data_IF_838565365676
#
_entry.id   IF_838565365676
#
_cell.length_a   1.000
_cell.length_b   1.000
_cell.length_c   1.000
_cell.angle_alpha   90.00
_cell.angle_beta   90.00
_cell.angle_gamma   90.00
#
_symmetry.space_group_name_H-M   'P 1'
#
loop_
_entity.id
_entity.type
_entity.pdbx_description
1 polymer ?
#
# COMPACT_ATOMS: atom_id res chain seq x y z
N UNK A 1 -41.04 32.70 0.17
CA UNK A 1 -40.53 32.26 1.76
C UNK A 1 -40.05 30.80 0.51
N UNK A 2 -38.45 30.37 0.43
CA UNK A 2 -38.22 29.29 0.54
C UNK A 2 -37.49 28.86 1.21
N UNK A 3 -37.56 27.42 1.93
CA UNK A 3 -37.16 26.66 2.93
C UNK A 3 -36.06 25.80 2.38
N UNK A 4 -34.91 26.77 2.69
CA UNK A 4 -33.97 25.75 2.52
C UNK A 4 -33.40 24.82 3.57
N UNK A 5 -33.36 23.51 3.09
CA UNK A 5 -33.14 22.27 3.78
C UNK A 5 -31.76 22.04 3.95
N UNK A 6 -31.09 22.41 5.20
CA UNK A 6 -29.89 22.04 5.22
C UNK A 6 -29.90 20.33 5.19
N UNK A 7 -28.79 19.93 4.49
CA UNK A 7 -28.44 18.84 4.37
C UNK A 7 -27.54 18.31 5.77
N UNK A 8 -27.52 18.01 6.96
CA UNK A 8 -26.32 17.54 7.55
C UNK A 8 -25.61 16.88 6.31
N UNK A 9 -23.50 17.45 6.53
CA UNK A 9 -23.03 16.88 5.84
C UNK A 9 -22.79 16.04 6.97
N UNK A 10 -22.91 14.61 6.67
CA UNK A 10 -21.94 14.17 8.00
C UNK A 10 -20.73 13.73 7.26
N UNK A 11 -19.75 14.63 8.60
CA UNK A 11 -18.55 14.89 8.43
C UNK A 11 -18.19 13.61 9.32
N UNK A 12 -17.45 12.50 8.61
CA UNK A 12 -16.66 11.14 9.47
C UNK A 12 -15.61 11.73 10.07
N UNK A 13 -15.72 12.71 10.71
CA UNK A 13 -14.16 13.22 11.50
C UNK A 13 -13.86 12.39 12.51
N UNK A 14 -12.98 11.15 12.33
CA UNK A 14 -12.18 10.27 13.57
C UNK A 14 -11.15 9.74 12.51
N UNK A 15 -10.24 10.84 12.84
CA UNK A 15 -8.63 10.52 12.31
C UNK A 15 -8.65 9.89 13.62
N UNK A 16 -8.58 8.68 14.06
CA UNK A 16 -7.67 7.58 14.27
C UNK A 16 -6.17 7.78 13.26
N UNK A 17 -5.50 8.07 13.85
CA UNK A 17 -3.92 8.18 12.52
C UNK A 17 -3.88 6.47 12.03
N UNK A 18 -4.30 6.33 11.01
CA UNK A 18 -4.44 5.08 10.77
C UNK A 18 -2.58 4.51 10.82
N UNK A 19 -3.05 3.68 11.58
CA UNK A 19 -1.28 2.69 11.88
C UNK A 19 -0.96 2.37 10.04
N UNK A 20 0.17 1.78 10.34
CA UNK A 20 1.01 1.91 9.04
C UNK A 20 1.86 0.40 9.42
N UNK A 21 1.72 -0.82 8.68
CA UNK A 21 2.63 -1.81 8.41
C UNK A 21 3.89 -1.63 8.78
N UNK A 22 4.51 -2.13 9.65
CA UNK A 22 6.04 -2.01 10.46
C UNK A 22 6.95 -2.94 9.02
N UNK A 23 6.56 -3.91 9.12
CA UNK A 23 7.25 -4.34 7.92
C UNK A 23 6.20 -6.00 7.17
N UNK A 24 6.30 -6.31 5.89
CA UNK A 24 5.99 -7.25 5.18
C UNK A 24 5.15 -8.05 5.89
N UNK A 25 4.36 -8.58 6.25
CA UNK A 25 3.14 -10.11 6.72
C UNK A 25 2.65 -10.54 6.15
N UNK A 26 2.20 -11.49 6.37
CA UNK A 26 1.40 -13.32 5.75
C UNK A 26 0.07 -12.60 6.09
N UNK A 27 -0.49 -12.24 5.50
CA UNK A 27 -2.25 -11.86 6.01
C UNK A 27 -3.10 -13.29 5.73
N UNK A 28 -4.11 -13.27 6.58
CA UNK A 28 -5.35 -14.25 7.07
C UNK A 28 -6.44 -14.03 6.79
N UNK A 29 -7.41 -14.26 6.34
CA UNK A 29 -8.79 -14.67 6.31
C UNK A 29 -9.00 -16.03 6.31
N UNK A 30 -10.34 -15.86 7.22
CA UNK A 30 -10.62 -17.38 7.99
C UNK A 30 -9.99 -18.66 8.28
N UNK A 31 -8.89 -17.81 8.84
CA UNK A 31 -7.75 -18.87 9.74
C UNK A 31 -6.73 -19.76 8.22
N UNK A 32 -7.05 -18.84 7.28
CA UNK A 32 -6.00 -19.74 5.99
C UNK A 32 -5.29 -18.11 5.53
N UNK A 33 -3.99 -18.62 5.33
CA UNK A 33 -3.00 -17.57 4.39
C UNK A 33 -3.33 -17.14 3.41
N UNK A 34 -3.53 -16.41 2.86
CA UNK A 34 -4.58 -16.07 1.44
C UNK A 34 -2.98 -14.88 0.63
N UNK A 35 -2.07 -14.59 1.23
CA UNK A 35 -1.20 -13.43 0.68
C UNK A 35 -0.21 -12.32 1.66
N UNK A 36 0.36 -11.55 1.42
CA UNK A 36 0.71 -10.74 2.02
C UNK A 36 0.75 -9.64 1.68
N UNK A 37 0.78 -8.76 3.26
CA UNK A 37 0.87 -7.17 3.13
C UNK A 37 1.90 -6.48 3.42
N UNK A 38 1.82 -5.11 2.09
CA UNK A 38 3.35 -4.39 2.39
C UNK A 38 3.47 -3.83 3.57
N UNK A 39 4.95 -3.79 4.17
CA UNK A 39 5.16 -2.38 5.22
C UNK A 39 4.46 -1.09 3.99
N UNK A 40 4.55 -0.10 5.62
CA UNK A 40 4.55 0.98 5.13
C UNK A 40 2.77 1.52 4.68
N UNK A 41 1.96 0.04 4.27
CA UNK A 41 0.01 0.12 4.25
C UNK A 41 -0.41 0.61 5.61
N UNK A 42 -1.46 1.44 4.93
CA UNK A 42 -1.86 1.95 6.42
C UNK A 42 -3.55 1.27 6.43
N UNK A 43 -3.75 1.09 7.55
CA UNK A 43 -4.74 0.39 8.16
C UNK A 43 -5.02 0.56 9.64
N UNK A 44 -6.58 -0.03 9.46
CA UNK A 44 -7.08 0.37 10.99
C UNK A 44 -7.34 -1.12 11.83
N UNK A 45 -6.56 -1.16 12.76
CA UNK A 45 -6.93 -2.11 13.75
C UNK A 45 -8.31 -1.99 14.23
N UNK A 46 -9.23 -3.03 13.82
CA UNK A 46 -10.57 -3.20 14.57
C UNK A 46 -10.49 -4.06 15.63
N UNK A 47 -9.68 -4.74 15.29
CA UNK A 47 -9.64 -5.96 16.47
C UNK A 47 -8.32 -6.46 16.99
N UNK A 48 -8.09 -6.07 18.35
CA UNK A 48 -6.83 -6.56 18.96
C UNK A 48 -7.07 -8.17 19.58
N UNK A 49 -6.07 -8.96 18.65
CA UNK A 49 -5.82 -10.29 19.81
C UNK A 49 -4.59 -10.52 20.12
N UNK A 50 -4.31 -11.84 20.79
CA UNK A 50 -3.08 -12.34 21.52
C UNK A 50 -1.82 -12.45 20.70
N UNK A 51 -2.21 -12.85 19.88
CA UNK A 51 -1.15 -12.85 18.44
C UNK A 51 -0.87 -12.39 17.21
N UNK A 52 -2.07 -12.11 16.96
CA UNK A 52 -2.71 -11.50 15.66
C UNK A 52 -3.89 -10.59 16.25
N UNK A 53 -3.76 -9.42 14.73
CA UNK A 53 -4.98 -8.57 15.11
C UNK A 53 -5.55 -8.35 13.71
N UNK A 54 -7.06 -8.30 13.90
CA UNK A 54 -7.65 -8.26 12.90
C UNK A 54 -7.83 -6.50 12.41
N UNK A 55 -7.41 -6.23 11.20
CA UNK A 55 -6.77 -5.15 10.21
C UNK A 55 -8.04 -4.64 9.29
N UNK A 56 -8.24 -3.45 8.96
CA UNK A 56 -9.08 -3.00 7.84
C UNK A 56 -8.09 -2.63 6.73
N UNK A 57 -8.08 -2.83 5.48
CA UNK A 57 -7.21 -2.13 4.45
C UNK A 57 -8.24 -1.79 3.58
N UNK A 58 -8.07 -0.59 3.34
CA UNK A 58 -8.68 0.23 1.94
C UNK A 58 -7.88 0.40 0.85
N UNK A 59 -8.85 0.69 -0.26
CA UNK A 59 -7.75 0.68 -1.43
C UNK A 59 -8.96 0.33 -2.73
N UNK A 60 -8.19 0.10 -3.72
CA UNK A 60 -9.02 -0.23 -5.06
C UNK A 60 -7.93 -1.52 -5.55
N UNK A 61 -8.81 -2.40 -6.48
CA UNK A 61 -8.67 -3.61 -6.86
C UNK A 61 -9.02 -3.55 -8.45
N UNK A 62 -7.95 -3.90 -9.15
CA UNK A 62 -8.75 -4.26 -11.49
C UNK A 62 -9.37 -5.16 -10.97
N UNK A 63 -10.70 -4.64 -12.04
CA UNK A 63 -11.73 -5.87 -12.09
C UNK A 63 -10.77 -6.92 -13.15
N UNK A 64 -10.39 -6.54 -14.05
CA UNK A 64 -9.03 -7.12 -15.14
C UNK A 64 -7.84 -8.30 -14.16
N UNK A 65 -7.76 -8.16 -12.99
CA UNK A 65 -6.79 -8.67 -12.23
C UNK A 65 -6.80 -8.27 -10.78
N UNK A 66 -6.82 -9.51 -9.72
CA UNK A 66 -7.89 -9.36 -8.46
C UNK A 66 -6.59 -9.82 -7.78
N UNK A 67 -5.40 -10.09 -7.77
CA UNK A 67 -4.05 -10.28 -6.97
C UNK A 67 -3.87 -9.35 -6.61
N UNK A 68 -4.30 -7.90 -6.63
CA UNK A 68 -3.79 -7.32 -5.82
C UNK A 68 -4.73 -6.26 -5.01
N UNK A 69 -4.35 -5.86 -4.14
CA UNK A 69 -5.03 -4.41 -3.34
C UNK A 69 -3.87 -3.22 -3.47
N UNK A 70 -4.68 -2.13 -4.62
CA UNK A 70 -3.51 -1.04 -4.11
C UNK A 70 -4.39 0.02 -3.91
N UNK A 71 -3.62 0.95 -3.66
CA UNK A 71 -3.72 2.79 -2.84
C UNK A 71 -4.77 2.96 -3.59
N UNK A 72 -4.49 3.85 -4.42
CA UNK A 72 -5.87 4.27 -5.38
C UNK A 72 -5.29 3.53 -7.12
N UNK A 73 -6.46 4.72 -8.08
CA UNK A 73 -6.22 3.99 -9.74
C UNK A 73 -4.89 4.87 -10.05
N UNK A 74 -4.51 6.07 -9.40
CA UNK A 74 -3.76 7.29 -10.13
C UNK A 74 -2.52 6.98 -9.69
N UNK A 75 -2.02 6.33 -8.16
CA UNK A 75 -1.33 5.72 -7.31
C UNK A 75 -1.39 4.41 -6.99
N UNK A 76 -0.97 3.47 -8.24
CA UNK A 76 -1.14 2.19 -7.98
C UNK A 76 0.21 1.27 -7.10
N UNK A 77 0.16 2.28 -6.09
CA UNK A 77 1.00 0.96 -5.10
C UNK A 77 0.50 0.12 -4.14
N UNK A 78 1.16 -0.99 -4.28
CA UNK A 78 0.48 -2.57 -4.00
C UNK A 78 0.03 -2.51 -2.21
N UNK A 79 -0.59 -2.52 -1.66
CA UNK A 79 -1.11 -2.73 -0.46
C UNK A 79 -0.43 -4.30 0.40
N UNK A 80 -1.60 -5.21 -0.52
CA UNK A 80 -1.97 -6.52 -0.63
C UNK A 80 -1.30 -7.16 -1.72
N UNK A 81 -0.67 -8.44 -2.30
CA UNK A 81 -0.64 -9.35 -2.79
C UNK A 81 -1.36 -10.47 -2.39
N UNK A 82 -2.48 -10.87 -3.18
CA UNK A 82 -3.55 -12.31 -2.44
C UNK A 82 -2.15 -13.12 -3.74
N UNK A 83 -2.51 -14.43 -3.12
CA UNK A 83 -2.00 -15.70 -3.24
C UNK A 83 -2.35 -16.09 -4.47
N UNK A 84 -4.11 -15.84 -5.08
CA UNK A 84 -4.67 -16.01 -5.86
C UNK A 84 -5.96 -15.14 -5.96
N UNK A 85 -6.44 -15.18 -7.18
CA UNK A 85 -7.30 -14.51 -7.83
C UNK A 85 -8.84 -14.69 -7.49
N UNK A 86 -9.47 -13.91 -6.24
CA UNK A 86 -10.59 -13.89 -5.86
C UNK A 86 -11.14 -13.22 -5.23
N UNK A 87 -12.58 -12.72 -6.01
CA UNK A 87 -13.68 -11.81 -5.72
C UNK A 87 -13.80 -11.80 -3.68
N UNK A 88 -13.64 -13.12 -3.37
CA UNK A 88 -13.92 -13.20 -1.93
C UNK A 88 -12.79 -13.01 -1.36
N UNK A 89 -11.61 -12.57 -1.72
CA UNK A 89 -10.29 -11.87 -0.50
C UNK A 89 -10.65 -10.27 -0.23
N UNK A 90 -11.78 -9.92 -0.71
CA UNK A 90 -11.98 -8.46 -0.33
C UNK A 90 -13.52 -8.29 -0.22
N UNK A 91 -14.14 -7.05 0.00
CA UNK A 91 -15.40 -6.61 -0.24
C UNK A 91 -15.10 -5.74 -1.13
N UNK A 92 -16.01 -5.21 -2.34
CA UNK A 92 -16.69 -4.52 -3.06
C UNK A 92 -17.59 -3.58 -2.65
N UNK A 93 -16.82 -2.34 -2.61
CA UNK A 93 -17.91 -1.12 -2.18
C UNK A 93 -18.57 -0.48 -3.17
N UNK A 94 -17.80 -0.15 -4.47
CA UNK A 94 -18.31 0.55 -5.07
C UNK A 94 -17.30 0.00 -6.98
N UNK A 95 -17.58 0.30 -8.11
CA UNK A 95 -17.08 0.54 -9.53
C UNK A 95 -16.39 1.96 -9.43
N UNK A 96 -15.36 1.97 -9.57
CA UNK A 96 -14.62 3.30 -10.43
C UNK A 96 -14.50 2.72 -11.82
N UNK A 97 -14.17 3.61 -12.46
CA UNK A 97 -13.52 3.65 -13.85
C UNK A 97 -12.43 5.07 -14.42
N UNK A 98 -11.20 4.31 -14.60
CA UNK A 98 -10.15 5.63 -14.77
C UNK A 98 -10.75 6.15 -16.72
N UNK A 99 -9.75 6.89 -16.85
CA UNK A 99 -9.88 7.61 -17.91
C UNK A 99 -9.48 6.98 -19.53
N UNK A 100 -9.07 5.32 -18.86
CA UNK A 100 -8.71 4.59 -20.16
C UNK A 100 -10.31 4.29 -20.23
N UNK A 101 -11.58 4.20 -19.81
CA UNK A 101 -12.48 2.77 -19.30
C UNK A 101 -11.94 1.76 -18.71
N UNK A 102 -10.99 1.13 -18.16
CA UNK A 102 -10.71 0.43 -16.97
C UNK A 102 -11.33 0.51 -15.94
N UNK A 103 -12.09 -0.86 -15.45
CA UNK A 103 -12.86 -0.70 -14.15
C UNK A 103 -12.12 -1.25 -13.21
N UNK A 104 -12.19 -0.50 -12.10
CA UNK A 104 -11.84 -0.61 -10.66
C UNK A 104 -12.70 -0.94 -9.76
N UNK A 105 -12.27 -2.08 -8.57
CA UNK A 105 -13.42 -1.89 -7.79
C UNK A 105 -12.69 -1.01 -6.53
N UNK A 106 -13.61 -0.41 -5.78
CA UNK A 106 -13.15 0.18 -4.60
C UNK A 106 -13.02 -0.61 -3.90
N UNK A 107 -12.60 -1.23 -2.53
CA UNK A 107 -12.66 -2.22 -1.36
C UNK A 107 -12.47 -2.33 -0.15
N UNK A 108 -12.90 -3.03 0.43
CA UNK A 108 -12.19 -3.19 2.34
C UNK A 108 -11.80 -4.67 2.28
N UNK A 109 -10.25 -4.47 2.67
CA UNK A 109 -10.35 -6.06 3.12
C UNK A 109 -10.60 -5.85 4.27
N UNK A 110 -10.46 -7.41 5.35
CA UNK A 110 -10.21 -7.92 6.93
C UNK A 110 -9.94 -8.93 6.96
N UNK A 111 -8.81 -8.28 7.30
CA UNK A 111 -7.36 -9.41 7.17
C UNK A 111 -7.07 -9.49 8.76
N UNK A 112 -6.08 -10.83 9.08
CA UNK A 112 -5.52 -10.79 10.26
C UNK A 112 -3.92 -11.06 9.99
N UNK A 113 -3.46 -10.25 10.86
CA UNK A 113 -2.02 -9.84 10.87
C UNK A 113 -1.17 -10.25 12.28
N UNK A 114 0.25 -10.98 11.91
CA UNK A 114 0.60 -10.82 13.14
C UNK A 114 1.17 -9.54 14.02
N UNK A 115 0.89 -9.40 15.11
CA UNK A 115 1.23 -8.02 16.27
C UNK A 115 2.00 -7.71 16.03
N UNK A 116 3.40 -8.27 15.93
CA UNK A 116 4.61 -7.76 15.34
C UNK A 116 5.20 -6.88 14.31
N UNK A 117 3.72 -7.45 13.18
CA UNK A 117 3.34 -6.52 11.99
C UNK A 117 3.27 -4.73 12.05
N UNK A 118 2.07 -5.08 13.68
CA UNK A 118 1.88 -3.53 13.54
C UNK A 118 2.55 -2.44 14.34
N UNK A 119 2.23 -1.20 14.20
CA UNK A 119 2.29 0.01 15.45
C UNK A 119 4.02 0.46 14.61
N UNK A 120 3.67 0.50 13.37
CA UNK A 120 4.77 1.07 12.49
C UNK A 120 4.84 2.22 12.78
N UNK A 121 6.19 2.98 13.07
CA UNK A 121 6.54 4.70 13.08
C UNK A 121 6.54 5.16 11.62
N UNK A 122 5.62 5.74 11.08
CA UNK A 122 5.88 6.03 9.92
C UNK A 122 7.15 6.68 9.57
N UNK A 123 7.58 8.07 10.46
CA UNK A 123 8.43 8.80 10.13
C UNK A 123 9.59 8.05 10.34
N UNK A 124 10.36 7.02 11.09
CA UNK A 124 11.38 6.20 11.30
C UNK A 124 11.61 4.97 10.28
N UNK A 125 10.73 5.04 9.38
CA UNK A 125 10.26 3.62 8.09
C UNK A 125 10.77 4.71 7.52
N UNK A 126 10.53 6.27 7.08
CA UNK A 126 10.61 6.90 6.11
C UNK A 126 12.46 7.46 6.20
N UNK A 127 12.38 7.65 7.63
CA UNK A 127 13.70 8.17 7.06
C UNK A 127 15.24 6.82 7.32
N UNK A 128 14.29 5.73 7.67
CA UNK A 128 15.15 4.41 7.55
C UNK A 128 15.46 4.22 5.75
N UNK A 129 14.48 4.15 5.14
CA UNK A 129 13.96 4.10 3.74
C UNK A 129 14.88 5.52 3.22
N UNK A 130 14.54 6.31 3.27
CA UNK A 130 15.67 7.47 2.77
C UNK A 130 17.31 7.34 2.53
N UNK A 131 17.37 6.83 3.96
CA UNK A 131 19.02 6.50 4.09
C UNK A 131 19.43 5.38 3.69
N UNK A 132 18.67 4.19 3.35
CA UNK A 132 19.18 3.00 2.64
C UNK A 132 18.76 3.48 1.12
N UNK A 133 17.99 4.31 0.66
CA UNK A 133 18.38 4.64 -0.96
C UNK A 133 19.62 5.47 -1.27
N UNK A 134 19.59 6.57 -0.03
CA UNK A 134 21.02 7.46 -0.70
C UNK A 134 22.56 6.83 -0.36
N UNK A 135 22.06 6.01 0.42
CA UNK A 135 23.71 4.94 0.76
C UNK A 135 23.87 4.14 -0.22
N UNK A 136 22.61 3.43 -0.80
CA UNK A 136 22.86 2.52 -1.46
C UNK A 136 23.27 2.71 -2.88
N UNK A 137 22.10 3.55 -3.53
CA UNK A 137 21.96 3.95 -5.03
C UNK A 137 22.45 5.37 -5.52
N UNK A 138 23.17 5.64 -4.35
CA UNK A 138 23.84 6.81 -4.76
C UNK A 138 25.88 6.18 -4.92
N UNK A 139 25.98 5.10 -5.12
CA UNK A 139 27.21 4.35 -4.75
C UNK A 139 27.65 4.27 -6.26
N UNK A 140 26.94 3.95 -7.51
CA UNK A 140 27.26 3.68 -9.08
C UNK A 140 27.03 4.74 -10.05
N UNK A 141 25.92 5.40 -9.77
CA UNK A 141 25.86 6.73 -10.62
C UNK A 141 24.97 7.64 -9.56
N UNK A 142 24.59 8.88 -10.31
CA UNK A 142 23.50 9.73 -9.55
C UNK A 142 22.34 9.75 -9.47
N UNK A 143 22.48 9.61 -8.02
CA UNK A 143 20.98 9.47 -7.32
C UNK A 143 20.05 9.81 -8.32
N UNK A 144 18.72 9.46 -8.83
CA UNK A 144 17.53 9.66 -9.21
C UNK A 144 17.06 10.17 -8.35
N UNK A 145 16.46 11.52 -8.52
CA UNK A 145 15.27 12.18 -7.39
C UNK A 145 14.17 11.02 -7.62
N UNK A 146 13.51 11.43 -6.02
CA UNK A 146 12.25 10.61 -6.03
C UNK A 146 11.13 10.21 -7.14
N UNK A 147 10.58 11.88 -7.29
CA UNK A 147 9.99 12.59 -8.50
C UNK A 147 10.64 12.41 -9.88
N UNK A 148 11.60 11.33 -9.94
CA UNK A 148 11.99 11.07 -11.53
C UNK A 148 11.21 10.14 -12.25
N UNK A 149 10.39 8.96 -11.41
CA UNK A 149 9.29 8.39 -12.20
C UNK A 149 8.14 8.29 -11.54
N UNK A 150 6.73 7.74 -11.87
CA UNK A 150 5.40 7.71 -11.17
C UNK A 150 5.89 6.55 -10.49
N UNK A 151 4.59 6.39 -9.11
CA UNK A 151 4.36 5.29 -8.34
C UNK A 151 4.76 3.58 -9.16
N UNK A 152 3.59 3.86 -10.27
CA UNK A 152 3.53 3.12 -11.09
C UNK A 152 5.42 2.04 -11.64
N UNK A 153 6.16 3.04 -12.20
CA UNK A 153 7.74 2.64 -12.79
C UNK A 153 8.59 2.56 -11.97
N UNK A 154 8.35 2.93 -10.30
CA UNK A 154 9.42 2.86 -9.71
C UNK A 154 10.16 1.03 -9.25
N UNK A 155 9.03 0.16 -9.21
CA UNK A 155 9.05 -1.10 -9.09
C UNK A 155 10.11 -1.58 -10.43
N UNK A 156 9.54 -1.43 -11.31
CA UNK A 156 10.67 -2.16 -12.67
C UNK A 156 11.56 -1.37 -12.62
N UNK A 157 12.37 -0.06 -12.15
CA UNK A 157 13.42 0.48 -12.21
C UNK A 157 14.38 -0.04 -11.24
N UNK A 158 13.40 -0.31 -10.22
CA UNK A 158 14.10 -1.02 -9.05
C UNK A 158 14.69 -1.79 -9.70
N UNK A 159 14.31 -2.94 -9.77
CA UNK A 159 13.93 -4.33 -9.95
C UNK A 159 15.13 -4.32 -11.18
N UNK A 160 15.38 -3.43 -12.01
CA UNK A 160 16.32 -3.79 -13.13
C UNK A 160 18.48 -3.51 -12.54
N UNK A 161 18.00 -2.71 -11.41
CA UNK A 161 19.11 -2.74 -10.75
C UNK A 161 19.31 -4.04 -9.53
N UNK A 162 18.55 -4.27 -9.36
CA UNK A 162 18.41 -5.45 -8.49
C UNK A 162 18.93 -6.73 -9.32
N UNK A 163 18.18 -6.82 -10.63
CA UNK A 163 18.55 -8.10 -11.78
C UNK A 163 19.62 -8.15 -12.36
N UNK A 164 20.17 -6.99 -12.94
CA UNK A 164 21.86 -6.27 -12.76
C UNK A 164 22.53 -6.62 -11.70
N UNK A 165 22.47 -7.05 -10.28
CA UNK A 165 22.98 -6.71 -9.68
C UNK A 165 23.98 -6.42 -8.93
N UNK A 166 23.38 -4.58 -9.45
CA UNK A 166 24.06 -3.35 -8.98
C UNK A 166 23.94 -3.09 -7.21
N UNK A 167 22.75 -3.62 -6.93
CA UNK A 167 21.75 -3.52 -5.28
C UNK A 167 21.57 -4.86 -4.59
N UNK A 168 22.38 -5.09 -3.52
CA UNK A 168 22.48 -5.61 -2.82
C UNK A 168 21.37 -5.60 -1.38
N UNK A 169 20.58 -5.44 -1.30
CA UNK A 169 19.06 -5.21 -0.38
C UNK A 169 18.76 -6.42 0.22
N UNK A 170 18.49 -6.93 1.46
CA UNK A 170 17.39 -7.80 1.30
C UNK A 170 16.10 -7.38 1.05
N UNK A 171 15.18 -8.31 0.89
CA UNK A 171 14.10 -8.22 0.31
C UNK A 171 13.20 -7.09 1.11
N UNK A 172 13.25 -6.96 2.42
CA UNK A 172 12.80 -5.91 3.60
C UNK A 172 13.11 -4.71 3.42
N UNK A 173 14.23 -4.44 4.08
CA UNK A 173 14.74 -2.77 2.81
C UNK A 173 14.86 -2.69 1.38
N UNK A 174 14.54 -3.80 0.57
CA UNK A 174 14.29 -3.41 -1.23
C UNK A 174 13.19 -2.14 -0.91
N UNK A 175 12.32 -3.72 -0.47
CA UNK A 175 10.67 -3.03 -0.05
C UNK A 175 10.19 -1.66 0.34
N UNK A 176 10.96 -1.71 1.79
CA UNK A 176 10.79 -0.46 2.53
C UNK A 176 11.19 0.74 1.56
N UNK A 177 12.47 0.64 1.32
CA UNK A 177 13.01 1.69 0.02
C UNK A 177 12.04 1.97 -1.43
N UNK A 178 11.30 0.73 -2.01
CA UNK A 178 10.33 1.15 -3.07
C UNK A 178 9.23 1.78 -2.22
N UNK A 179 8.55 1.58 -1.39
CA UNK A 179 7.65 2.37 -1.07
C UNK A 179 7.61 3.89 -0.89
N UNK A 180 9.28 3.86 0.00
CA UNK A 180 9.80 5.75 -0.07
C UNK A 180 9.92 6.11 -1.44
N UNK A 181 10.09 5.81 -2.39
CA UNK A 181 10.20 6.40 -3.73
C UNK A 181 8.71 6.18 -4.24
N UNK A 182 7.42 5.28 -4.27
CA UNK A 182 6.28 5.34 -4.43
C UNK A 182 5.96 6.63 -3.77
N UNK A 183 6.00 7.13 -2.56
CA UNK A 183 5.10 8.01 -1.83
C UNK A 183 6.14 9.35 -2.26
N UNK A 184 6.93 9.19 -2.63
CA UNK A 184 7.45 10.38 -2.80
C UNK A 184 7.88 10.79 -5.01
N UNK A 185 7.01 9.62 -5.46
CA UNK A 185 6.83 9.63 -6.93
C UNK A 185 6.07 10.96 -7.75
N UNK A 186 7.07 10.65 -9.01
CA UNK A 186 5.91 12.04 -9.76
C UNK A 186 4.29 11.50 -9.63
N UNK A 187 3.98 12.70 -9.21
CA UNK A 187 2.39 13.11 -9.19
C UNK A 187 1.58 12.93 -11.03
N UNK A 188 0.61 11.58 -11.10
CA UNK A 188 -0.06 11.49 -12.24
C UNK A 188 -0.87 12.48 -12.31
N UNK A 189 -1.60 13.45 -13.32
CA UNK A 189 -2.52 14.52 -13.41
C UNK A 189 -3.50 13.73 -14.13
#
# INVERSE_FOLDING_TARGET
MKMLFLAPVLACSLAFGADVIAKDANITLDGKMIGKIEVLTPVEVVEKGDKTSKIKVSGVVSANYLAQLQRSVEDPEVFVAFDDESETNFKKVKDLEDDYGEVWYQVDGLYEVPNDALGGNKKELYAKAKKIYEETCSACHRLHEPNSFTAAQWPANLSGMVDAKFVALDETDLNLVLKYLQHNAKKVK
#
